data_IF_816312050215
#
_entry.id   IF_816312050215
#
_cell.length_a   1.000
_cell.length_b   1.000
_cell.length_c   1.000
_cell.angle_alpha   90.00
_cell.angle_beta   90.00
_cell.angle_gamma   90.00
#
_symmetry.space_group_name_H-M   'P 1'
#
loop_
_entity.id
_entity.type
_entity.pdbx_description
1 polymer ?
#
# COMPACT_ATOMS: atom_id res chain seq x y z
N UNK A 1 -11.18 -11.75 -25.69
CA UNK A 1 -11.41 -10.82 -24.19
C UNK A 1 -12.39 -12.25 -23.58
N UNK A 2 -12.70 -13.00 -24.28
CA UNK A 2 -13.88 -14.51 -23.56
C UNK A 2 -12.94 -14.96 -22.85
N UNK A 3 -12.07 -15.57 -22.77
CA UNK A 3 -11.05 -16.17 -22.22
C UNK A 3 -10.66 -15.35 -20.77
N UNK A 4 -10.47 -14.39 -20.75
CA UNK A 4 -10.46 -13.09 -19.52
C UNK A 4 -11.28 -13.85 -18.53
N UNK A 5 -12.68 -13.14 -19.13
CA UNK A 5 -13.37 -13.30 -18.11
C UNK A 5 -13.70 -14.41 -17.34
N UNK A 6 -13.42 -15.91 -18.46
CA UNK A 6 -13.31 -17.16 -18.17
C UNK A 6 -12.52 -17.44 -16.75
N UNK A 7 -11.58 -17.09 -17.09
CA UNK A 7 -10.60 -16.62 -16.08
C UNK A 7 -11.00 -16.29 -14.75
N UNK A 8 -11.39 -14.88 -14.48
CA UNK A 8 -11.83 -14.43 -14.04
C UNK A 8 -12.95 -15.33 -12.89
N UNK A 9 -13.96 -15.40 -13.55
CA UNK A 9 -14.45 -16.24 -13.06
C UNK A 9 -14.32 -18.13 -12.22
N UNK A 10 -13.08 -18.43 -13.15
CA UNK A 10 -12.63 -19.67 -12.57
C UNK A 10 -11.63 -19.26 -10.95
N UNK A 11 -11.00 -17.90 -11.12
CA UNK A 11 -10.54 -17.19 -10.14
C UNK A 11 -11.44 -17.25 -8.80
N UNK A 12 -12.48 -16.81 -8.95
CA UNK A 12 -13.54 -16.28 -8.47
C UNK A 12 -14.57 -17.99 -7.75
N UNK A 13 -14.43 -19.04 -8.22
CA UNK A 13 -14.99 -19.62 -8.23
C UNK A 13 -14.38 -20.54 -7.09
N UNK A 14 -12.72 -21.08 -7.33
CA UNK A 14 -11.70 -21.78 -6.27
C UNK A 14 -11.44 -20.49 -4.85
N UNK A 15 -12.00 -19.19 -4.82
CA UNK A 15 -11.55 -18.56 -4.17
C UNK A 15 -12.77 -18.93 -3.06
N UNK A 16 -14.25 -18.96 -3.97
CA UNK A 16 -15.72 -19.08 -2.82
C UNK A 16 -15.59 -20.21 -1.91
N UNK A 17 -15.00 -21.74 -2.87
CA UNK A 17 -14.31 -22.68 -2.16
C UNK A 17 -13.62 -22.69 -0.95
N UNK A 18 -12.39 -21.72 -1.18
CA UNK A 18 -11.25 -21.81 -0.17
C UNK A 18 -11.87 -21.14 1.24
N UNK A 19 -12.77 -20.10 1.13
CA UNK A 19 -13.42 -19.48 2.07
C UNK A 19 -14.35 -19.56 2.91
N UNK A 20 -15.34 -21.00 1.75
CA UNK A 20 -16.40 -21.83 2.89
C UNK A 20 -15.84 -22.76 3.47
N UNK A 21 -14.50 -23.15 2.74
CA UNK A 21 -13.55 -24.61 3.66
C UNK A 21 -13.10 -23.80 4.99
N UNK A 22 -12.63 -22.60 5.40
CA UNK A 22 -11.89 -22.27 6.66
C UNK A 22 -12.47 -20.82 7.09
N UNK A 23 -13.60 -20.57 7.83
CA UNK A 23 -14.26 -19.75 8.23
C UNK A 23 -14.05 -18.84 9.12
N UNK A 24 -12.24 -19.11 9.51
CA UNK A 24 -11.59 -18.64 11.07
C UNK A 24 -10.97 -17.82 10.04
N UNK A 25 -10.20 -17.80 8.85
CA UNK A 25 -9.40 -16.65 8.15
C UNK A 25 -9.87 -15.61 7.52
N UNK A 26 -9.38 -14.88 7.42
CA UNK A 26 -9.52 -13.17 7.58
C UNK A 26 -10.80 -12.91 6.54
N UNK A 27 -11.55 -12.33 6.92
CA UNK A 27 -12.65 -11.94 6.27
C UNK A 27 -12.52 -11.08 4.50
N UNK A 28 -12.72 -11.65 3.63
CA UNK A 28 -12.58 -11.15 2.26
C UNK A 28 -13.41 -9.69 2.50
N UNK A 29 -14.49 -9.28 3.01
CA UNK A 29 -15.07 -8.76 2.81
C UNK A 29 -14.63 -7.24 3.54
N UNK A 30 -13.98 -7.76 4.98
CA UNK A 30 -13.09 -6.59 6.02
C UNK A 30 -12.14 -6.62 4.93
N UNK A 31 -11.00 -7.13 4.43
CA UNK A 31 -10.17 -6.73 3.11
C UNK A 31 -10.25 -5.94 2.51
N UNK A 32 -11.25 -5.80 1.51
CA UNK A 32 -11.83 -5.05 0.72
C UNK A 32 -12.17 -4.17 1.09
N UNK A 33 -13.18 -3.98 2.54
CA UNK A 33 -13.78 -2.66 2.55
C UNK A 33 -12.01 -1.47 3.08
N UNK A 34 -11.22 -2.43 4.20
CA UNK A 34 -9.81 -1.75 4.16
C UNK A 34 -9.59 -1.00 3.58
N UNK A 35 -9.52 -2.26 1.91
CA UNK A 35 -8.59 -1.42 1.30
C UNK A 35 -9.62 -0.11 -0.08
N UNK A 36 -10.51 -0.33 0.27
CA UNK A 36 -11.81 0.92 -0.49
C UNK A 36 -11.43 2.01 0.49
N UNK A 37 -11.51 1.89 1.93
CA UNK A 37 -11.28 3.08 2.60
C UNK A 37 -10.15 3.80 2.34
N UNK A 38 -8.82 2.64 2.15
CA UNK A 38 -7.84 3.35 1.98
C UNK A 38 -7.44 3.99 0.50
N UNK A 39 -8.00 3.23 -0.07
CA UNK A 39 -8.41 4.11 -1.99
C UNK A 39 -8.90 5.40 -1.40
N UNK A 40 -10.08 5.39 -0.66
CA UNK A 40 -10.72 6.63 -0.62
C UNK A 40 -10.33 7.60 -0.05
N UNK A 41 -9.48 7.85 1.03
CA UNK A 41 -8.84 8.21 1.20
C UNK A 41 -8.08 9.18 1.09
N UNK A 42 -6.55 8.45 0.11
CA UNK A 42 -6.06 8.35 -0.87
C UNK A 42 -6.66 9.41 -1.85
N UNK A 43 -7.37 9.08 -2.56
CA UNK A 43 -8.30 9.94 -3.45
C UNK A 43 -8.81 10.88 -3.10
N UNK A 44 -9.07 11.25 -1.69
CA UNK A 44 -9.57 12.64 -1.67
C UNK A 44 -8.26 13.44 -1.10
N UNK A 45 -6.93 13.07 -1.13
CA UNK A 45 -5.72 14.03 -0.73
C UNK A 45 -5.52 15.11 -2.48
N UNK A 46 -5.45 16.41 -1.53
CA UNK A 46 -5.29 17.02 -3.07
C UNK A 46 -4.00 17.82 -2.82
N UNK A 47 -3.38 19.02 -3.67
CA UNK A 47 -1.98 19.16 -3.86
C UNK A 47 -1.69 19.94 -2.64
N UNK A 48 -3.06 20.90 -1.72
CA UNK A 48 -2.89 22.25 -0.92
C UNK A 48 -1.93 20.55 0.23
N UNK A 49 -3.01 19.14 0.68
CA UNK A 49 -2.84 18.50 1.21
C UNK A 49 -1.08 17.94 1.35
N UNK A 50 -0.46 17.58 0.12
CA UNK A 50 0.94 17.78 -0.10
C UNK A 50 1.67 18.73 0.13
N UNK A 51 1.17 19.72 0.18
CA UNK A 51 1.97 21.07 -0.08
C UNK A 51 2.17 21.33 2.06
N UNK A 52 1.77 20.73 2.49
CA UNK A 52 1.64 20.22 4.06
C UNK A 52 2.69 19.98 4.68
N UNK A 53 3.27 18.78 3.87
CA UNK A 53 3.64 18.14 4.05
C UNK A 53 5.24 18.23 3.58
N UNK A 54 5.42 19.02 2.48
CA UNK A 54 6.44 19.59 1.36
C UNK A 54 6.96 21.04 2.65
N UNK A 55 6.20 21.51 3.39
CA UNK A 55 6.59 22.32 4.30
C UNK A 55 7.61 22.12 5.34
N UNK A 56 7.54 20.55 5.65
CA UNK A 56 8.91 20.61 6.71
C UNK A 56 10.22 20.41 6.31
N UNK A 57 10.94 21.36 6.96
CA UNK A 57 11.98 21.18 6.88
C UNK A 57 12.62 20.21 7.55
N UNK A 58 12.27 20.02 8.95
CA UNK A 58 12.98 18.63 9.60
C UNK A 58 11.50 18.56 10.00
N UNK A 59 10.72 16.72 9.53
CA UNK A 59 9.37 15.89 9.48
C UNK A 59 9.61 15.66 11.39
N UNK A 60 8.48 15.74 11.72
CA UNK A 60 8.23 14.53 13.03
C UNK A 60 8.68 13.54 12.80
N UNK A 61 9.37 12.30 13.56
CA UNK A 61 9.82 11.18 13.20
C UNK A 61 8.96 10.22 12.19
N UNK A 62 7.64 10.16 12.89
CA UNK A 62 6.42 9.50 12.68
C UNK A 62 6.13 9.83 11.21
N UNK A 63 6.29 10.94 10.87
CA UNK A 63 5.88 11.33 9.17
C UNK A 63 7.26 10.94 7.91
N UNK A 64 8.00 11.32 8.70
CA UNK A 64 9.36 10.81 8.21
C UNK A 64 9.71 9.68 7.52
N UNK A 65 9.23 8.46 8.63
CA UNK A 65 9.02 7.06 8.38
C UNK A 65 8.30 6.69 7.88
N UNK A 66 6.56 6.87 7.89
CA UNK A 66 5.60 6.99 6.83
C UNK A 66 5.92 7.66 5.46
N UNK A 67 6.84 8.65 5.25
CA UNK A 67 6.80 9.45 3.87
C UNK A 67 8.13 8.08 3.25
N UNK A 68 9.05 7.49 4.14
CA UNK A 68 9.94 6.89 3.36
C UNK A 68 9.36 5.93 3.20
N UNK A 69 8.61 4.87 3.61
CA UNK A 69 7.60 3.64 3.22
C UNK A 69 6.69 4.28 2.02
N UNK A 70 6.56 5.62 1.96
CA UNK A 70 5.59 5.53 0.57
C UNK A 70 6.70 5.60 -0.68
N UNK A 71 7.86 6.39 -0.30
CA UNK A 71 9.06 6.42 -1.36
C UNK A 71 9.38 5.31 -1.91
N UNK A 72 9.46 4.12 -0.94
CA UNK A 72 10.12 3.10 -1.24
C UNK A 72 8.74 2.22 -1.99
N UNK A 73 7.57 2.91 -1.44
CA UNK A 73 6.56 2.45 -2.64
C UNK A 73 6.48 2.46 -4.26
N UNK A 74 6.65 4.25 -4.25
CA UNK A 74 6.92 4.47 -5.51
C UNK A 74 8.15 4.55 -6.54
N UNK A 75 9.33 3.98 -5.77
CA UNK A 75 10.16 3.81 -6.56
C UNK A 75 11.27 2.42 -6.17
N UNK A 76 11.46 2.18 -7.52
CA UNK A 76 12.57 0.74 -7.20
C UNK A 76 13.94 1.19 -7.28
N UNK A 77 14.21 2.45 -6.86
CA UNK A 77 15.53 2.80 -7.25
C UNK A 77 15.44 3.46 -5.82
N UNK A 78 14.98 3.61 -4.52
CA UNK A 78 14.90 3.99 -3.49
C UNK A 78 15.66 2.77 -2.56
N UNK A 79 17.51 3.16 -2.41
CA UNK A 79 17.86 2.06 -1.84
C UNK A 79 18.08 3.08 -0.32
N UNK A 80 18.27 1.82 0.45
CA UNK A 80 18.36 1.66 2.13
C UNK A 80 19.15 2.71 2.39
N UNK A 81 20.26 2.81 1.93
CA UNK A 81 21.70 4.04 1.69
C UNK A 81 20.67 5.27 1.73
N UNK A 82 19.36 5.67 1.17
CA UNK A 82 18.91 6.94 0.71
C UNK A 82 17.85 7.08 1.29
N UNK A 83 17.56 6.19 2.28
CA UNK A 83 16.45 6.78 2.97
C UNK A 83 16.06 7.58 4.12
N UNK A 84 16.11 8.51 3.71
CA UNK A 84 16.42 9.96 4.32
C UNK A 84 15.41 11.44 3.70
N UNK A 85 15.09 12.15 4.55
CA UNK A 85 13.99 13.12 4.46
C UNK A 85 14.29 13.48 2.96
N UNK A 86 15.67 13.93 2.70
CA UNK A 86 16.28 14.80 1.54
C UNK A 86 16.03 14.02 -0.22
N UNK A 87 16.32 13.06 0.20
CA UNK A 87 15.26 11.86 -1.10
C UNK A 87 14.52 11.66 -0.95
N UNK A 88 13.49 11.94 0.31
CA UNK A 88 11.80 11.77 0.23
C UNK A 88 11.48 13.12 -0.44
N UNK A 89 12.02 13.98 -0.06
CA UNK A 89 11.27 15.20 -1.06
C UNK A 89 11.50 15.20 -2.04
N UNK A 90 12.70 14.46 -3.11
CA UNK A 90 12.78 14.56 -4.28
C UNK A 90 11.50 14.30 -4.81
N UNK A 91 11.21 12.67 -4.06
CA UNK A 91 10.29 12.07 -5.27
C UNK A 91 8.68 12.66 -4.82
N UNK A 92 8.30 13.16 -3.53
CA UNK A 92 7.16 14.19 -3.03
C UNK A 92 6.94 15.29 -3.88
N UNK A 93 8.22 15.96 -4.50
CA UNK A 93 7.92 16.99 -5.03
C UNK A 93 7.42 16.88 -6.26
N UNK A 94 7.68 15.71 -7.06
CA UNK A 94 6.78 15.29 -8.37
C UNK A 94 5.62 15.73 -8.16
N UNK A 95 5.74 16.13 -9.66
CA UNK A 95 3.94 17.29 -9.36
C UNK A 95 3.24 15.84 -9.91
N UNK A 96 3.55 14.11 -10.62
CA UNK A 96 2.73 13.40 -10.68
C UNK A 96 3.08 12.32 -8.90
N UNK A 97 3.62 12.95 -8.13
CA UNK A 97 3.84 11.65 -6.68
C UNK A 97 2.16 11.29 -6.71
N UNK A 98 1.00 11.97 -6.49
CA UNK A 98 -0.52 11.56 -6.17
C UNK A 98 -0.94 10.38 -7.21
N UNK A 99 -0.34 11.40 -8.70
CA UNK A 99 -1.28 10.48 -9.75
C UNK A 99 -0.17 9.12 -9.74
N UNK A 100 0.94 9.00 -9.38
CA UNK A 100 2.06 7.37 -9.19
C UNK A 100 1.50 6.87 -8.24
N UNK A 101 0.97 7.06 -7.06
CA UNK A 101 0.40 6.76 -5.84
C UNK A 101 -0.81 6.04 -5.75
N UNK A 102 -1.93 6.74 -6.55
CA UNK A 102 -3.06 6.39 -6.87
C UNK A 102 -3.15 4.99 -8.26
N UNK A 103 -2.26 5.08 -8.95
CA UNK A 103 -1.85 4.37 -9.92
C UNK A 103 -1.25 3.05 -9.59
N UNK A 104 -0.71 3.32 -8.26
CA UNK A 104 -0.33 1.81 -7.49
C UNK A 104 -0.85 0.83 -7.78
N UNK A 105 0.34 -0.22 -8.62
CA UNK A 105 -0.12 -1.60 -8.98
C UNK A 105 0.55 -2.86 -7.78
N UNK A 106 -0.29 -3.16 -6.59
CA UNK A 106 -0.11 -3.90 -5.79
C UNK A 106 0.66 -5.06 -6.09
N UNK A 107 0.65 -6.13 -7.12
CA UNK A 107 1.22 -6.78 -8.14
C UNK A 107 2.31 -6.32 -8.65
N UNK A 108 2.62 -5.38 -8.45
CA UNK A 108 4.09 -4.88 -9.50
C UNK A 108 5.28 -4.71 -8.16
N UNK A 109 4.73 -4.55 -6.64
CA UNK A 109 5.92 -4.80 -5.25
C UNK A 109 6.55 -5.69 -5.39
N UNK A 110 8.10 -5.75 -5.89
CA UNK A 110 8.98 -6.89 -5.91
C UNK A 110 9.12 -7.32 -4.40
N UNK A 111 9.85 -8.14 -4.12
CA UNK A 111 9.66 -9.24 -2.86
C UNK A 111 10.94 -8.58 -2.04
N UNK A 112 11.91 -6.95 -2.51
CA UNK A 112 12.40 -6.71 -1.53
C UNK A 112 11.99 -5.29 -0.98
N UNK A 113 10.98 -4.76 -2.06
CA UNK A 113 10.31 -3.53 -1.39
C UNK A 113 9.18 -4.28 -0.08
N UNK A 114 8.45 -5.55 -0.48
CA UNK A 114 7.64 -5.92 0.63
C UNK A 114 8.66 -5.96 1.68
N UNK A 115 9.91 -6.35 1.96
CA UNK A 115 10.57 -6.52 3.28
C UNK A 115 11.02 -5.18 3.56
N UNK A 116 10.97 -4.45 2.76
CA UNK A 116 11.18 -3.23 3.50
C UNK A 116 9.83 -2.15 3.66
N UNK A 117 8.59 -2.59 3.09
CA UNK A 117 7.25 -2.04 3.78
C UNK A 117 7.08 -2.90 5.16
N UNK A 118 7.34 -3.87 5.47
CA UNK A 118 7.64 -4.36 7.13
C UNK A 118 7.67 -3.50 8.10
N UNK A 119 8.72 -2.60 7.63
CA UNK A 119 9.00 -1.36 9.02
C UNK A 119 7.31 -1.21 9.09
N UNK A 120 6.64 -0.88 8.59
CA UNK A 120 5.58 0.01 9.12
C UNK A 120 5.04 -0.78 10.50
N UNK A 121 5.25 -1.84 10.93
CA UNK A 121 4.77 -2.95 12.08
C UNK A 121 5.67 -2.00 13.35
N UNK A 122 6.46 -1.10 12.74
CA UNK A 122 7.08 -0.32 13.75
C UNK A 122 6.39 0.83 14.09
N UNK A 123 5.41 1.26 13.52
CA UNK A 123 4.48 1.94 14.17
C UNK A 123 2.92 1.63 14.47
N UNK A 124 3.23 2.36 15.80
CA UNK A 124 1.86 1.53 16.67
C UNK A 124 0.66 2.64 15.58
N UNK A 125 -0.40 2.12 15.66
CA UNK A 125 -1.79 2.03 15.13
C UNK A 125 -2.04 3.85 16.05
N UNK A 126 -1.62 3.69 17.21
CA UNK A 126 -1.65 5.10 18.20
C UNK A 126 -1.02 6.17 17.42
N UNK A 127 0.22 5.78 17.08
CA UNK A 127 1.13 6.76 16.67
C UNK A 127 0.82 6.87 15.07
N UNK A 128 0.16 6.39 14.24
CA UNK A 128 -0.31 6.46 12.79
C UNK A 128 -1.41 7.39 12.90
N UNK A 129 -2.16 7.11 14.04
CA UNK A 129 -3.40 8.33 14.00
C UNK A 129 -3.44 9.17 14.27
N UNK A 130 -2.22 9.72 15.19
CA UNK A 130 -1.79 11.00 15.89
C UNK A 130 -0.98 11.68 14.65
N UNK A 131 -0.47 11.60 13.59
CA UNK A 131 -0.15 12.27 12.48
C UNK A 131 -1.29 12.96 12.13
N UNK A 132 -0.88 14.14 10.96
CA UNK A 132 -1.44 14.81 10.10
C UNK A 132 -2.67 13.69 9.48
N UNK A 133 -3.80 14.66 9.27
CA UNK A 133 -4.72 13.82 8.04
C UNK A 133 -4.14 13.33 7.01
N UNK A 134 -3.02 14.11 5.87
CA UNK A 134 -2.08 13.52 4.97
C UNK A 134 -1.22 12.07 5.35
N UNK A 135 -0.40 12.33 6.30
CA UNK A 135 0.20 11.07 6.65
C UNK A 135 -0.78 9.59 7.49
N UNK A 136 -1.89 9.96 8.03
CA UNK A 136 -2.78 9.31 8.13
C UNK A 136 -3.13 8.27 6.94
N UNK A 137 -3.10 9.28 5.97
CA UNK A 137 -3.98 8.67 4.56
C UNK A 137 -3.13 7.35 4.17
N UNK A 138 -1.84 8.05 4.27
CA UNK A 138 -0.61 7.09 3.70
C UNK A 138 -0.38 5.96 4.45
N UNK A 139 -0.72 6.34 5.84
CA UNK A 139 -0.19 5.12 6.56
C UNK A 139 -1.08 3.87 6.25
N UNK A 140 -2.58 4.24 6.48
CA UNK A 140 -3.83 3.41 6.20
C UNK A 140 -3.38 2.77 4.99
N UNK A 141 -3.18 3.52 4.16
CA UNK A 141 -3.17 3.17 2.47
C UNK A 141 -2.00 1.93 2.70
N UNK A 142 -0.26 2.05 3.10
CA UNK A 142 0.57 1.04 3.16
C UNK A 142 0.10 -0.07 4.06
N UNK A 143 -0.42 0.33 5.25
CA UNK A 143 -0.95 -0.59 6.09
C UNK A 143 -1.99 -2.10 5.42
N UNK A 144 -2.77 -1.44 4.89
CA UNK A 144 -3.43 -1.73 3.99
C UNK A 144 -2.79 -2.77 3.00
N UNK A 145 -2.03 -2.52 2.04
CA UNK A 145 -1.37 -2.60 0.98
C UNK A 145 -0.66 -4.37 1.61
N UNK A 146 0.20 -3.94 2.86
CA UNK A 146 1.11 -4.63 3.36
C UNK A 146 -0.10 -6.30 4.20
N UNK A 147 -1.14 -5.63 4.45
CA UNK A 147 -2.21 -6.39 5.00
C UNK A 147 -2.24 -7.75 3.85
N UNK A 148 -2.80 -6.92 2.66
CA UNK A 148 -3.37 -7.64 0.96
C UNK A 148 -2.06 -8.50 0.95
N UNK A 149 -1.05 -8.21 0.99
CA UNK A 149 0.45 -8.77 0.37
C UNK A 149 0.53 -10.04 1.77
N UNK A 150 0.08 -9.84 2.79
CA UNK A 150 0.73 -10.65 3.75
C UNK A 150 -0.84 -12.04 3.55
N UNK A 151 -2.33 -11.75 3.12
CA UNK A 151 -3.20 -12.38 3.65
C UNK A 151 -3.19 -13.43 2.65
N UNK A 152 -3.93 -14.86 2.67
CA UNK A 152 -3.92 -15.88 1.73
C UNK A 152 -4.50 -15.47 0.54
N UNK A 153 -5.48 -14.87 0.37
CA UNK A 153 -5.95 -14.29 -0.96
C UNK A 153 -4.79 -14.46 -1.65
N UNK A 154 -3.50 -13.19 -1.61
CA UNK A 154 -2.99 -12.89 -2.35
C UNK A 154 -1.86 -14.25 -2.67
N UNK A 155 -1.71 -15.11 -1.58
CA UNK A 155 -0.90 -15.87 -1.90
C UNK A 155 -1.05 -17.11 -2.93
N UNK A 156 -2.55 -16.90 -2.64
CA UNK A 156 -3.12 -17.90 -3.75
C UNK A 156 -3.10 -17.52 -5.15
N UNK A 157 -3.41 -16.24 -5.18
CA UNK A 157 -3.44 -15.72 -5.99
C UNK A 157 -2.34 -15.78 -7.26
N UNK A 158 -0.91 -15.13 -6.32
CA UNK A 158 0.16 -15.48 -6.99
C UNK A 158 1.04 -17.02 -7.21
N UNK A 159 0.26 -18.00 -6.76
CA UNK A 159 0.88 -18.94 -6.99
C UNK A 159 0.11 -19.48 -8.15
N UNK A 160 -1.35 -19.34 -8.77
CA UNK A 160 -2.07 -19.08 -9.28
C UNK A 160 -1.07 -18.66 -10.86
N UNK A 161 -0.90 -17.54 -10.99
CA UNK A 161 -0.29 -16.77 -11.77
C UNK A 161 1.15 -17.12 -12.08
N UNK A 162 1.75 -17.86 -10.98
CA UNK A 162 3.19 -18.81 -11.83
C UNK A 162 3.27 -19.71 -12.01
N UNK A 163 1.71 -20.61 -11.65
CA UNK A 163 1.83 -22.00 -12.92
C UNK A 163 1.27 -21.88 -14.29
N UNK A 164 0.80 -20.88 -14.68
CA UNK A 164 0.09 -20.01 -16.08
C UNK A 164 1.58 -19.30 -17.26
#
# INVERSE_FOLDING_TARGET
MAQIQQFQKITQIRQSEYTQKNPENENLQDLIQRKQNAEYGLNGLDKQDISQIKRFAHPPIIVEKVMIIVCILLSHTFREENQNWSACQKIIYNMQFLGKLRALEIEKINDKQQQQLQYIHSISEEQGQRVSFVCQCFYKCIKTIVEIRESQYYKVKRQIQLIE
#
